data_IF_127361093432
#
_entry.id   IF_127361093432
#
_cell.length_a   1.000
_cell.length_b   1.000
_cell.length_c   1.000
_cell.angle_alpha   90.00
_cell.angle_beta   90.00
_cell.angle_gamma   90.00
#
_symmetry.space_group_name_H-M   'P 1'
#
loop_
_entity.id
_entity.type
_entity.pdbx_description
1 polymer ?
#
# COMPACT_ATOMS: atom_id res chain seq x y z
N UNK A 1 4.11 -32.30 2.92
CA UNK A 1 3.30 -31.25 1.60
C UNK A 1 4.72 -30.05 1.34
N UNK A 2 5.50 -30.28 0.50
CA UNK A 2 6.58 -28.96 0.09
C UNK A 2 5.81 -27.54 -0.15
N UNK A 3 5.77 -26.35 0.71
CA UNK A 3 5.94 -25.51 0.02
C UNK A 3 6.53 -25.15 -0.72
N UNK A 4 6.09 -24.74 -1.84
CA UNK A 4 7.33 -24.73 -3.54
C UNK A 4 7.50 -23.00 -3.08
N UNK A 5 8.47 -22.85 -2.48
CA UNK A 5 8.70 -21.34 -2.22
C UNK A 5 8.82 -20.57 -3.68
N UNK A 6 7.72 -20.11 -3.84
CA UNK A 6 7.27 -19.55 -5.76
C UNK A 6 8.41 -18.65 -5.71
N UNK A 7 9.53 -18.35 -6.10
CA UNK A 7 9.84 -16.76 -6.35
C UNK A 7 9.39 -16.04 -6.90
N UNK A 8 9.54 -14.69 -6.20
CA UNK A 8 8.62 -13.34 -6.57
C UNK A 8 8.91 -12.98 -7.70
N UNK A 9 10.30 -13.10 -8.58
CA UNK A 9 10.42 -12.91 -10.34
C UNK A 9 9.25 -13.83 -11.40
N UNK A 10 8.76 -14.93 -11.08
CA UNK A 10 8.27 -15.89 -11.66
C UNK A 10 6.47 -15.02 -11.73
N UNK A 11 6.12 -14.76 -10.85
CA UNK A 11 4.81 -14.60 -10.57
C UNK A 11 4.62 -12.92 -11.18
N UNK A 12 5.30 -12.10 -11.86
CA UNK A 12 5.30 -10.71 -12.62
C UNK A 12 5.19 -10.64 -14.05
N UNK A 13 4.17 -11.28 -14.63
CA UNK A 13 4.00 -10.68 -15.96
C UNK A 13 3.43 -9.31 -15.83
N UNK A 14 4.33 -8.30 -16.52
CA UNK A 14 3.73 -6.85 -16.47
C UNK A 14 2.26 -6.32 -16.20
N UNK A 15 2.36 -5.28 -15.29
CA UNK A 15 0.68 -5.53 -14.66
C UNK A 15 -0.28 -5.28 -15.71
N UNK A 16 -1.32 -5.39 -15.85
CA UNK A 16 -2.46 -5.35 -16.49
C UNK A 16 -3.40 -4.94 -15.66
N UNK A 17 -3.99 -3.73 -15.93
CA UNK A 17 -5.44 -3.60 -15.29
C UNK A 17 -6.73 -4.49 -15.66
N UNK A 18 -7.52 -5.32 -14.59
CA UNK A 18 -8.76 -6.14 -14.55
C UNK A 18 -7.90 -7.62 -14.59
N UNK A 19 -6.86 -7.77 -14.37
CA UNK A 19 -5.96 -9.30 -14.11
C UNK A 19 -6.02 -9.43 -12.22
N UNK A 20 -6.75 -10.34 -11.94
CA UNK A 20 -6.34 -10.62 -10.57
C UNK A 20 -5.17 -10.72 -10.23
N UNK A 21 -4.52 -9.88 -9.23
CA UNK A 21 -3.58 -9.70 -8.21
C UNK A 21 -2.97 -11.21 -7.85
N UNK A 22 -2.34 -12.17 -8.33
CA UNK A 22 -1.72 -13.25 -8.05
C UNK A 22 -1.72 -13.21 -6.79
N UNK A 23 -0.97 -12.71 -5.51
CA UNK A 23 -0.97 -12.09 -4.58
C UNK A 23 -2.43 -11.88 -3.23
N UNK A 24 -3.75 -11.65 -3.84
CA UNK A 24 -4.54 -11.49 -3.51
C UNK A 24 -5.28 -12.21 -1.91
N UNK A 25 -4.66 -13.71 -2.15
CA UNK A 25 -5.10 -14.86 -1.22
C UNK A 25 -3.91 -14.89 -0.56
N UNK A 26 -2.58 -15.20 -0.59
CA UNK A 26 -1.66 -14.93 0.34
C UNK A 26 -1.48 -13.98 1.86
N UNK A 27 -1.73 -15.11 2.88
CA UNK A 27 -1.40 -14.97 4.19
C UNK A 27 -0.17 -13.81 4.49
N UNK A 28 -0.08 -12.70 4.42
CA UNK A 28 0.55 -11.85 5.72
C UNK A 28 0.76 -11.65 6.68
N UNK A 29 1.82 -11.69 7.22
CA UNK A 29 1.93 -11.96 8.51
C UNK A 29 1.75 -10.13 9.33
N UNK A 30 0.74 -9.98 9.87
CA UNK A 30 0.31 -8.54 10.24
C UNK A 30 1.36 -7.92 11.17
N UNK A 31 2.16 -8.53 11.94
CA UNK A 31 3.29 -8.06 12.61
C UNK A 31 4.36 -7.74 11.77
N UNK A 32 5.12 -8.39 10.42
CA UNK A 32 6.03 -8.18 10.02
C UNK A 32 5.88 -7.38 8.89
N UNK A 33 6.35 -6.35 9.45
CA UNK A 33 6.52 -4.63 8.67
C UNK A 33 7.39 -4.81 7.09
N UNK A 34 8.54 -5.74 7.34
CA UNK A 34 8.58 -6.08 5.82
C UNK A 34 7.96 -7.06 4.80
N UNK A 35 7.05 -8.10 5.19
CA UNK A 35 6.41 -8.92 4.61
C UNK A 35 5.53 -7.58 4.28
N UNK A 36 4.28 -7.37 5.17
CA UNK A 36 3.16 -6.34 4.79
C UNK A 36 3.24 -5.32 3.21
N UNK A 37 4.65 -4.45 3.61
CA UNK A 37 5.02 -3.25 2.61
C UNK A 37 5.31 -4.04 1.08
N UNK A 38 6.27 -5.07 1.42
CA UNK A 38 7.04 -5.80 0.01
C UNK A 38 5.43 -6.82 -0.67
N UNK A 39 4.15 -6.83 0.11
CA UNK A 39 3.11 -7.02 -0.32
C UNK A 39 2.35 -5.88 -0.83
N UNK A 40 2.29 -4.49 -0.25
CA UNK A 40 1.52 -3.43 -0.64
C UNK A 40 2.00 -2.97 -2.09
N UNK A 41 3.72 -3.29 -2.48
CA UNK A 41 4.74 -2.24 -3.16
C UNK A 41 4.02 -3.51 -4.17
N UNK A 42 3.92 -5.40 -4.11
CA UNK A 42 3.74 -6.09 -5.58
C UNK A 42 2.25 -5.24 -5.48
N UNK A 43 1.20 -5.38 -4.96
CA UNK A 43 0.20 -4.74 -5.63
C UNK A 43 0.13 -3.99 -6.11
N UNK A 44 0.94 -2.63 -6.26
CA UNK A 44 0.83 -1.36 -6.37
C UNK A 44 1.47 -1.54 -7.71
N UNK A 45 2.68 -2.37 -8.16
CA UNK A 45 3.51 -3.09 -9.26
C UNK A 45 2.90 -3.58 -10.28
N UNK A 46 1.63 -4.25 -9.80
CA UNK A 46 0.70 -5.32 -10.60
C UNK A 46 -0.60 -4.42 -11.29
N UNK A 47 -0.67 -3.31 -10.36
CA UNK A 47 -1.85 -2.32 -10.75
C UNK A 47 -1.13 -0.93 -11.53
N UNK A 48 -0.23 -1.07 -11.95
CA UNK A 48 0.97 -0.05 -12.81
C UNK A 48 0.58 1.54 -11.78
N UNK A 49 0.76 1.29 -10.39
CA UNK A 49 0.26 2.14 -9.59
C UNK A 49 1.86 2.72 -9.18
N UNK A 50 2.78 2.10 -8.99
CA UNK A 50 4.11 2.29 -8.16
C UNK A 50 5.30 3.07 -8.77
N UNK A 51 5.34 3.87 -7.59
CA UNK A 51 6.75 4.90 -8.49
C UNK A 51 7.08 5.00 -7.10
N UNK A 52 8.26 5.42 -6.94
CA UNK A 52 9.38 5.23 -5.95
C UNK A 52 9.37 6.61 -5.09
N UNK A 53 8.86 7.67 -6.08
CA UNK A 53 8.39 9.01 -5.64
C UNK A 53 7.34 8.94 -4.60
N UNK A 54 5.65 8.65 -5.29
CA UNK A 54 4.73 8.75 -4.74
C UNK A 54 4.97 7.50 -3.86
N UNK A 55 5.30 6.93 -3.73
CA UNK A 55 5.89 5.75 -2.19
C UNK A 55 6.07 6.46 -1.50
N UNK A 56 7.12 7.58 -1.52
CA UNK A 56 8.32 7.94 -0.36
C UNK A 56 7.23 9.44 -0.01
N UNK A 57 6.68 9.88 -0.79
CA UNK A 57 5.41 10.81 -0.64
C UNK A 57 4.28 10.13 0.17
N UNK A 58 3.88 9.14 -0.26
CA UNK A 58 2.62 8.83 0.90
C UNK A 58 3.29 8.05 1.88
N UNK A 59 4.36 7.33 2.18
CA UNK A 59 4.79 7.54 3.54
C UNK A 59 4.95 8.07 4.62
N UNK A 60 5.62 9.70 3.76
CA UNK A 60 5.49 11.06 4.83
C UNK A 60 4.27 11.58 4.98
N UNK A 61 3.41 11.68 4.32
CA UNK A 61 2.16 12.03 4.62
C UNK A 61 1.54 11.33 5.44
N UNK A 62 1.42 9.89 5.51
CA UNK A 62 0.76 8.82 6.62
C UNK A 62 1.41 9.28 7.90
N UNK A 63 2.63 9.25 7.75
CA UNK A 63 3.55 9.56 8.96
C UNK A 63 3.06 10.85 9.89
N UNK A 64 2.89 11.92 8.91
CA UNK A 64 2.53 13.10 9.12
C UNK A 64 1.11 13.11 9.79
N UNK A 65 0.50 13.21 9.25
CA UNK A 65 -1.18 12.46 9.44
C UNK A 65 -1.08 11.46 11.05
N UNK A 66 -1.01 10.65 10.88
CA UNK A 66 -0.72 9.66 12.39
C UNK A 66 -0.50 10.35 13.11
N UNK A 67 0.91 10.58 13.29
CA UNK A 67 2.06 11.80 14.16
C UNK A 67 0.90 12.69 14.84
N UNK A 68 0.49 13.37 14.12
CA UNK A 68 -0.37 14.65 14.35
C UNK A 68 -1.86 14.35 15.48
N UNK A 69 -2.54 13.15 14.48
CA UNK A 69 -3.45 12.11 15.08
C UNK A 69 -3.23 12.07 16.50
N UNK A 70 -2.19 11.42 16.72
CA UNK A 70 -1.80 10.84 17.95
C UNK A 70 -1.40 11.47 18.71
N UNK A 71 -0.84 12.44 18.98
CA UNK A 71 -0.40 13.61 19.46
C UNK A 71 -1.46 14.72 19.82
N UNK A 72 -2.58 14.74 18.98
CA UNK A 72 -3.93 15.46 19.26
C UNK A 72 -4.71 14.66 20.15
N UNK A 73 -4.77 13.11 20.64
CA UNK A 73 -5.45 12.17 21.08
C UNK A 73 -4.77 12.11 22.01
N UNK A 74 -3.54 12.57 22.54
CA UNK A 74 -3.10 12.85 23.94
C UNK A 74 -2.01 11.69 24.34
N UNK A 75 -1.47 10.99 23.44
CA UNK A 75 -0.02 9.79 22.78
C UNK A 75 0.72 10.07 23.29
N UNK A 76 1.72 10.28 24.06
CA UNK A 76 2.73 10.25 24.24
C UNK A 76 4.12 9.47 23.80
N UNK A 77 3.50 8.24 23.16
CA UNK A 77 4.35 6.70 23.18
C UNK A 77 3.55 5.70 22.40
N UNK A 78 3.77 5.62 21.27
CA UNK A 78 3.09 3.85 20.91
C UNK A 78 4.32 3.46 20.47
N UNK A 79 3.63 2.03 20.47
CA UNK A 79 4.68 1.00 20.24
C UNK A 79 4.84 0.93 18.33
N UNK A 80 5.86 0.06 18.08
CA UNK A 80 6.78 0.87 16.76
C UNK A 80 6.06 0.03 16.24
N UNK A 81 5.71 -1.23 16.12
CA UNK A 81 4.75 -2.24 15.04
C UNK A 81 3.44 -1.78 15.26
N UNK A 82 2.79 -1.34 16.04
CA UNK A 82 1.49 -0.62 15.77
C UNK A 82 1.51 0.53 15.18
N UNK A 83 2.57 1.40 15.61
CA UNK A 83 2.34 2.74 14.61
C UNK A 83 2.85 2.31 12.98
N UNK A 84 3.68 1.60 12.72
CA UNK A 84 4.57 1.28 11.44
C UNK A 84 2.42 0.25 10.97
N UNK A 85 1.82 -0.09 11.53
CA UNK A 85 0.68 -0.62 10.62
C UNK A 85 -0.40 0.16 10.62
N UNK A 86 -0.21 1.21 11.27
CA UNK A 86 -1.00 2.26 11.02
C UNK A 86 -0.85 3.44 9.55
N UNK A 87 0.69 3.58 9.71
CA UNK A 87 1.29 4.01 8.72
C UNK A 87 0.65 3.28 7.04
N UNK A 88 0.84 2.03 7.32
CA UNK A 88 0.67 1.49 5.92
C UNK A 88 -0.24 1.13 5.53
N UNK A 89 -1.47 1.59 6.62
CA UNK A 89 -3.04 1.84 6.33
C UNK A 89 -3.00 2.95 5.42
N UNK A 90 -2.59 4.34 6.00
CA UNK A 90 -2.52 5.68 5.90
C UNK A 90 -1.98 5.40 4.25
N UNK A 91 -0.88 4.93 3.77
CA UNK A 91 -0.43 4.89 2.59
C UNK A 91 -1.36 4.19 1.57
N UNK A 92 -1.98 3.09 2.27
CA UNK A 92 -3.27 2.35 1.14
C UNK A 92 -4.40 3.16 1.11
N UNK A 93 -4.66 4.64 2.10
CA UNK A 93 -5.92 5.47 1.48
C UNK A 93 -5.14 6.47 0.63
N UNK A 94 -4.05 6.76 0.70
CA UNK A 94 -3.85 7.68 -0.30
C UNK A 94 -3.78 7.35 -1.52
N UNK A 95 -3.42 5.58 -1.78
CA UNK A 95 -3.19 5.21 -3.01
C UNK A 95 -4.64 4.95 -3.65
N UNK A 96 -5.81 4.50 -2.68
CA UNK A 96 -6.61 4.53 -2.94
C UNK A 96 -7.93 6.36 -3.15
N UNK A 97 -7.45 6.59 -2.94
CA UNK A 97 -8.04 7.97 -3.05
C UNK A 97 -6.90 8.91 -4.63
N UNK A 98 -6.17 8.37 -4.81
CA UNK A 98 -5.73 8.56 -6.06
C UNK A 98 -5.91 8.08 -7.21
N UNK A 99 -6.44 6.86 -6.88
CA UNK A 99 -6.87 6.17 -8.01
C UNK A 99 -8.28 5.99 -8.09
N UNK A 100 -9.06 6.92 -7.29
CA UNK A 100 -10.52 7.47 -7.26
C UNK A 100 -10.31 8.60 -7.93
N UNK A 101 -9.75 9.80 -7.99
CA UNK A 101 -9.24 11.26 -8.33
C UNK A 101 -8.77 10.79 -9.97
N UNK A 102 -8.12 9.48 -10.79
CA UNK A 102 -7.64 9.32 -11.93
C UNK A 102 -9.03 8.64 -11.87
N UNK A 103 -9.64 8.01 -12.12
CA UNK A 103 -10.92 7.16 -12.39
C UNK A 103 -12.14 8.73 -12.52
N UNK A 104 -12.25 9.10 -11.85
CA UNK A 104 -13.22 10.72 -11.59
C UNK A 104 -12.72 11.98 -12.72
N UNK A 105 -11.45 11.69 -12.98
CA UNK A 105 -11.20 12.62 -14.53
C UNK A 105 -11.50 12.13 -15.57
N UNK A 106 -11.65 10.97 -15.84
CA UNK A 106 -11.68 9.99 -16.98
C UNK A 106 -13.21 10.22 -17.35
N UNK A 107 -14.00 10.55 -16.17
CA UNK A 107 -15.61 11.02 -16.47
C UNK A 107 -15.97 11.92 -16.06
N UNK A 108 -15.46 12.81 -16.13
CA UNK A 108 -15.67 14.39 -16.27
C UNK A 108 -15.96 14.81 -18.00
N UNK A 109 -17.17 15.23 -18.48
CA UNK A 109 -17.50 15.07 -20.07
C UNK A 109 -16.94 17.03 -19.82
N UNK A 110 -15.75 16.67 -20.28
CA UNK A 110 -15.09 18.25 -21.00
C UNK A 110 -16.68 18.62 -21.54
N UNK A 111 -16.86 19.70 -20.86
CA UNK A 111 -18.14 20.60 -21.73
C UNK A 111 -17.48 21.40 -22.64
#
# INVERSE_FOLDING_TARGET
MESKQMKYGDCHPKGKPGVRFPLADVDVDPYNIGARRAHMVAFLRHMELYDEESWAQATASAIAAISSCLHNAGWEKVGIPYFEFVVDRGVWIFYWRMTWHKVSLLFTPTG
#
